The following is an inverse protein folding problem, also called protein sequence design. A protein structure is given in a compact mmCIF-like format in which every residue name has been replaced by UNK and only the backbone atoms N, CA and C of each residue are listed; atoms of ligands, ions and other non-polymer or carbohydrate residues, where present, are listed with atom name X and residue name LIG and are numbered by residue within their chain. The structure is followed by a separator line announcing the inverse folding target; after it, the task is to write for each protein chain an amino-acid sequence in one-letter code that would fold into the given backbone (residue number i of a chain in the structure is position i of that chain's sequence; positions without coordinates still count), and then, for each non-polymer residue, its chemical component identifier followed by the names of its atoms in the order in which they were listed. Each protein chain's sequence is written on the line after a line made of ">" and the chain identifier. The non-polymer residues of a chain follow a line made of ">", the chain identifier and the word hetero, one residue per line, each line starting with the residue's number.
data_IF_316643117849
#
_entry.id   IF_316643117849
#
_cell.length_a   1.000
_cell.length_b   1.000
_cell.length_c   1.000
_cell.angle_alpha   90.00
_cell.angle_beta   90.00
_cell.angle_gamma   90.00
#
_symmetry.space_group_name_H-M   'P 1'
#
loop_
_entity.id
_entity.type
_entity.pdbx_description
1 polymer ?
#
# COMPACT_ATOMS: atom_id res chain seq x y z
N UNK A 1 13.31 12.90 -8.90
CA UNK A 1 13.32 11.75 -8.35
C UNK A 1 11.92 11.18 -9.05
N UNK A 2 12.19 9.97 -8.69
CA UNK A 2 10.88 9.28 -8.86
C UNK A 2 9.84 9.78 -7.61
N UNK A 3 8.52 9.67 -8.21
CA UNK A 3 7.54 9.72 -6.85
C UNK A 3 6.10 8.83 -7.01
N UNK A 4 5.92 8.71 -6.11
CA UNK A 4 4.45 7.78 -5.86
C UNK A 4 3.45 8.94 -5.52
N UNK A 5 2.45 8.57 -6.39
CA UNK A 5 1.37 9.48 -6.47
C UNK A 5 0.10 8.35 -5.31
N UNK A 6 -0.48 8.87 -4.60
CA UNK A 6 -1.39 8.28 -3.94
C UNK A 6 -2.67 8.09 -4.70
N UNK A 7 -3.50 6.77 -5.29
CA UNK A 7 -4.52 6.60 -6.30
C UNK A 7 -5.76 7.69 -5.50
N UNK A 8 -6.68 7.33 -6.13
CA UNK A 8 -7.61 8.06 -5.61
C UNK A 8 -8.51 7.89 -4.16
N UNK A 9 -8.72 5.86 -5.01
CA UNK A 9 -9.28 5.18 -3.93
C UNK A 9 -8.70 5.11 -2.36
N UNK A 10 -7.04 5.61 -2.15
CA UNK A 10 -6.63 5.96 -1.01
C UNK A 10 -7.55 7.50 -0.20
N UNK A 11 -8.33 7.95 -0.53
CA UNK A 11 -8.90 9.27 -0.07
C UNK A 11 -10.02 8.63 1.24
N UNK A 12 -10.49 7.77 1.17
CA UNK A 12 -11.10 7.45 2.79
C UNK A 12 -10.41 6.88 3.87
N UNK A 13 -8.98 6.50 3.40
CA UNK A 13 -8.05 6.09 4.18
C UNK A 13 -6.90 6.74 5.37
N UNK A 14 -7.04 8.01 4.29
CA UNK A 14 -6.06 9.26 4.97
C UNK A 14 -6.35 9.82 6.13
N UNK A 15 -7.57 9.48 7.02
CA UNK A 15 -7.26 9.97 8.43
C UNK A 15 -7.23 8.99 9.17
N UNK A 16 -6.79 7.40 8.89
CA UNK A 16 -5.91 6.82 9.44
C UNK A 16 -4.15 6.83 9.48
N UNK A 17 -4.28 7.95 8.78
CA UNK A 17 -2.70 8.35 9.26
C UNK A 17 -2.33 9.29 10.04
N UNK A 18 -1.30 9.64 11.10
CA UNK A 18 -1.35 10.29 12.00
C UNK A 18 -0.50 11.33 11.68
N UNK A 19 -0.26 11.82 11.01
CA UNK A 19 0.03 12.92 9.73
C UNK A 19 -1.07 13.91 8.95
N UNK A 20 -2.21 13.37 9.13
CA UNK A 20 -3.30 13.86 8.17
C UNK A 20 -3.65 15.02 9.48
N UNK A 21 -4.01 15.98 8.31
CA UNK A 21 -4.73 17.03 9.43
C UNK A 21 -6.44 16.77 10.04
N UNK A 22 -6.72 15.63 9.62
CA UNK A 22 -8.11 15.38 10.13
C UNK A 22 -7.99 13.62 10.91
N UNK A 23 -6.91 13.39 11.28
CA UNK A 23 -6.34 12.46 11.72
C UNK A 23 -7.53 11.53 12.59
N UNK A 24 -8.18 10.34 12.18
CA UNK A 24 -8.81 9.87 13.31
C UNK A 24 -8.54 9.39 14.66
N UNK A 25 -9.15 9.65 15.69
CA UNK A 25 -8.81 8.98 17.04
C UNK A 25 -7.68 7.58 17.05
N UNK A 26 -8.16 6.74 15.87
CA UNK A 26 -7.43 5.02 15.90
C UNK A 26 -6.55 4.62 14.54
N UNK A 27 -6.20 6.09 14.20
CA UNK A 27 -5.07 6.55 13.57
C UNK A 27 -3.68 5.23 13.96
N UNK A 28 -3.75 4.42 12.93
CA UNK A 28 -2.61 3.42 12.72
C UNK A 28 -1.13 3.20 12.13
N UNK A 29 -1.61 3.98 11.09
CA UNK A 29 -0.14 4.38 10.19
C UNK A 29 0.56 5.89 10.69
N UNK A 30 1.61 5.66 10.99
CA UNK A 30 2.47 6.65 11.53
C UNK A 30 2.30 8.01 9.79
N UNK A 31 2.54 7.57 8.47
CA UNK A 31 2.78 8.55 7.40
C UNK A 31 2.22 7.83 6.52
N UNK A 32 1.62 8.68 5.49
CA UNK A 32 1.40 8.10 3.96
C UNK A 32 2.04 7.14 3.40
N UNK A 33 3.66 7.24 3.48
CA UNK A 33 4.37 5.84 3.26
C UNK A 33 3.57 5.05 3.41
N UNK A 34 3.83 4.87 5.18
CA UNK A 34 2.99 3.42 5.60
C UNK A 34 1.91 3.09 5.23
N UNK A 35 0.91 3.73 5.13
CA UNK A 35 -0.38 3.63 4.68
C UNK A 35 -0.54 2.90 2.98
N UNK A 36 0.43 3.73 2.29
CA UNK A 36 0.91 3.33 0.62
C UNK A 36 1.17 1.83 0.65
N UNK A 37 2.46 1.54 1.34
CA UNK A 37 3.42 0.29 1.27
C UNK A 37 2.18 -0.87 1.34
N UNK A 38 1.70 -0.48 2.55
CA UNK A 38 1.13 -1.53 3.32
C UNK A 38 -0.27 -1.72 1.98
N UNK A 39 -1.23 -0.71 1.48
CA UNK A 39 -2.05 -1.02 0.28
C UNK A 39 -1.31 -1.51 -0.74
N UNK A 40 -0.12 -1.32 -0.95
CA UNK A 40 0.32 -1.95 -2.40
C UNK A 40 0.45 -3.77 -1.83
N UNK A 41 1.27 -3.87 -0.51
CA UNK A 41 1.23 -5.23 -0.05
C UNK A 41 -0.10 -6.21 0.18
N UNK A 42 -1.07 -5.23 0.56
CA UNK A 42 -2.57 -5.67 0.34
C UNK A 42 -2.95 -6.19 -1.05
N UNK A 43 -3.06 -5.26 -2.24
CA UNK A 43 -3.42 -5.05 -3.45
C UNK A 43 -2.13 -6.76 -4.35
N UNK A 44 -0.74 -6.63 -3.87
CA UNK A 44 -0.18 -7.65 -4.67
C UNK A 44 -0.42 -9.01 -4.16
N UNK A 45 -1.00 -9.26 -2.69
CA UNK A 45 -2.04 -10.12 -2.34
C UNK A 45 -2.94 -10.95 -2.51
N UNK A 46 -3.82 -9.76 -2.73
CA UNK A 46 -5.10 -10.22 -3.53
C UNK A 46 -4.94 -10.56 -5.11
N UNK A 47 -3.92 -10.21 -5.77
CA UNK A 47 -3.97 -10.21 -6.87
C UNK A 47 -2.82 -11.73 -7.33
N UNK A 48 -2.27 -11.93 -6.06
CA UNK A 48 -1.68 -13.07 -6.58
C UNK A 48 -0.64 -13.13 -6.83
N UNK A 49 0.10 -11.79 -6.70
CA UNK A 49 1.57 -11.13 -7.62
C UNK A 49 0.97 -10.83 -9.33
N UNK A 50 -0.35 -10.95 -9.57
CA UNK A 50 -1.00 -10.67 -11.44
C UNK A 50 -0.94 -9.21 -11.34
N UNK A 51 -0.44 -8.83 -12.72
CA UNK A 51 -0.29 -7.45 -12.84
C UNK A 51 -1.42 -6.51 -12.84
N UNK A 52 -1.54 -5.73 -12.22
CA UNK A 52 -3.07 -4.75 -12.12
C UNK A 52 -2.84 -4.11 -13.39
N UNK A 53 -4.39 -3.21 -13.63
CA UNK A 53 -4.51 -2.15 -14.18
C UNK A 53 -3.78 -0.57 -13.67
N UNK A 54 -3.05 0.19 -14.44
CA UNK A 54 -2.83 1.57 -13.81
C UNK A 54 -4.17 2.54 -13.48
N UNK A 55 -3.71 3.17 -12.36
CA UNK A 55 -5.24 3.91 -11.70
C UNK A 55 -5.19 5.32 -12.78
N UNK A 56 -6.02 5.16 -12.62
CA UNK A 56 -7.01 6.39 -13.99
C UNK A 56 -6.70 7.87 -13.20
N UNK A 57 -6.73 7.80 -11.78
CA UNK A 57 -7.25 8.92 -10.63
C UNK A 57 -6.33 9.03 -9.87
N UNK A 58 -5.60 10.01 -9.93
CA UNK A 58 -4.87 10.30 -8.67
C UNK A 58 -5.21 11.35 -7.58
N UNK A 59 -4.91 11.38 -6.02
CA UNK A 59 -4.96 12.34 -5.46
C UNK A 59 -3.98 13.82 -5.90
N UNK A 60 -4.89 14.60 -5.80
CA UNK A 60 -4.07 16.24 -5.91
C UNK A 60 -3.59 16.94 -4.47
N UNK A 61 -3.65 16.12 -3.47
CA UNK A 61 -3.73 16.52 -2.08
C UNK A 61 -3.73 14.93 -1.29
N UNK A 62 -2.91 14.46 0.11
CA UNK A 62 -0.71 15.30 -0.22
C UNK A 62 -0.42 14.74 -1.28
N UNK A 63 0.68 15.76 -1.41
CA UNK A 63 1.57 15.83 -2.71
C UNK A 63 2.91 14.65 -2.91
N UNK A 64 2.71 13.78 -3.85
CA UNK A 64 3.48 12.64 -4.18
C UNK A 64 4.58 12.62 -3.30
N UNK A 65 4.36 11.31 -2.69
CA UNK A 65 5.45 10.79 -1.73
C UNK A 65 7.22 10.92 -2.59
N UNK A 66 8.03 11.38 -2.51
CA UNK A 66 9.56 11.28 -2.71
C UNK A 66 9.87 9.28 -2.50
N UNK A 67 10.65 8.67 -3.76
CA UNK A 67 11.14 7.12 -3.43
C UNK A 67 11.89 7.52 -2.35
N UNK A 68 12.47 8.57 -2.13
CA UNK A 68 13.34 8.59 -0.90
C UNK A 68 13.04 8.23 0.49
N UNK A 69 11.63 9.20 0.76
CA UNK A 69 10.86 8.85 2.15
C UNK A 69 11.16 7.09 2.12
N UNK A 70 10.35 6.55 1.55
CA UNK A 70 10.22 5.09 1.52
C UNK A 70 11.60 4.73 1.67
N UNK A 71 12.75 4.33 1.20
CA UNK A 71 14.28 4.32 0.98
C UNK A 71 14.62 4.41 2.67
N UNK A 72 14.76 6.17 3.39
CA UNK A 72 15.21 6.44 4.61
C UNK A 72 14.09 6.06 5.94
N UNK A 73 12.58 5.47 5.45
CA UNK A 73 11.93 4.92 6.42
C UNK A 73 12.06 3.49 6.77
N UNK A 74 13.05 2.50 5.34
CA UNK A 74 12.98 1.45 5.65
C UNK A 74 11.93 0.76 4.53
N UNK A 75 11.14 1.19 3.70
CA UNK A 75 10.03 0.69 3.39
C UNK A 75 10.22 0.11 2.11
N UNK A 76 11.08 0.93 1.41
CA UNK A 76 11.77 0.39 -0.19
C UNK A 76 11.85 -1.18 -0.67
N UNK A 77 12.46 -1.68 0.40
CA UNK A 77 12.32 -3.12 0.52
C UNK A 77 11.38 -3.62 -0.14
N UNK A 78 10.39 -3.31 0.55
CA UNK A 78 8.73 -3.66 0.45
C UNK A 78 8.28 -3.61 -1.20
N UNK A 79 8.40 -2.41 -1.58
CA UNK A 79 8.34 -1.99 -2.96
C UNK A 79 9.39 -2.56 -3.94
N UNK A 80 10.37 -3.15 -3.56
CA UNK A 80 11.07 -3.97 -4.84
C UNK A 80 10.44 -5.10 -4.75
N UNK A 81 9.79 -5.95 -3.44
CA UNK A 81 9.68 -7.45 -3.42
C UNK A 81 8.16 -7.32 -4.08
N UNK A 82 7.57 -6.75 -4.44
CA UNK A 82 5.88 -6.55 -5.10
C UNK A 82 6.65 -6.45 -6.20
N UNK A 83 7.34 -5.70 -6.94
CA UNK A 83 8.12 -5.30 -8.49
C UNK A 83 8.94 -6.76 -9.00
N UNK A 84 9.07 -7.43 -7.88
CA UNK A 84 10.44 -8.43 -8.41
C UNK A 84 8.83 -9.38 -8.38
N UNK A 85 8.41 -9.98 -7.29
CA UNK A 85 7.66 -10.82 -7.23
C UNK A 85 6.10 -10.62 -8.71
N UNK A 86 6.07 -9.33 -8.83
CA UNK A 86 4.60 -9.13 -10.06
C UNK A 86 5.93 -9.95 -11.20
N UNK A 87 6.68 -8.76 -11.49
CA UNK A 87 7.45 -8.67 -12.93
C UNK A 87 8.18 -9.78 -13.51
N UNK A 88 8.98 -10.85 -12.55
CA UNK A 88 9.78 -11.81 -12.05
C UNK A 88 10.99 -11.01 -13.02
N UNK A 89 11.54 -10.09 -12.79
CA UNK A 89 12.38 -9.62 -14.07
C UNK A 89 13.43 -8.83 -13.20
N UNK A 90 14.62 -8.92 -13.11
CA UNK A 90 15.72 -8.36 -11.86
C UNK A 90 15.97 -6.96 -12.58
N UNK A 91 15.37 -6.44 -13.48
CA UNK A 91 15.62 -5.14 -14.40
C UNK A 91 14.89 -4.13 -13.65
N UNK A 92 13.60 -4.41 -13.17
CA UNK A 92 12.74 -3.88 -12.13
C UNK A 92 13.38 -2.85 -10.91
N UNK A 93 14.55 -3.50 -10.47
CA UNK A 93 15.09 -3.16 -9.72
C UNK A 93 16.02 -1.76 -9.80
N UNK A 94 16.29 -1.79 -11.15
CA UNK A 94 17.10 -0.75 -11.60
C UNK A 94 16.46 0.47 -12.68
N UNK A 95 15.03 0.62 -12.36
CA UNK A 95 14.39 1.39 -13.19
C UNK A 95 12.77 1.56 -12.12
N UNK A 96 13.08 2.65 -11.57
CA UNK A 96 12.57 2.90 -9.98
C UNK A 96 11.36 3.96 -10.79
N UNK A 97 11.20 4.39 -11.87
CA UNK A 97 10.06 5.03 -12.19
C UNK A 97 8.95 4.12 -12.88
N UNK A 98 9.23 2.97 -13.65
CA UNK A 98 8.80 1.84 -13.76
C UNK A 98 8.27 1.03 -12.23
N UNK A 99 9.13 0.88 -11.40
CA UNK A 99 8.69 0.09 -9.91
C UNK A 99 7.43 1.28 -9.38
N UNK A 100 7.80 2.68 -9.58
CA UNK A 100 6.62 3.66 -8.93
C UNK A 100 5.51 3.37 -9.76
N UNK A 101 5.48 3.10 -10.73
CA UNK A 101 3.92 2.86 -11.45
C UNK A 101 3.21 1.80 -11.21
N UNK A 102 4.36 0.53 -11.27
CA UNK A 102 3.70 -0.70 -10.61
C UNK A 102 3.18 -0.96 -9.36
N UNK A 103 3.90 -0.42 -8.56
CA UNK A 103 3.42 -0.38 -7.24
C UNK A 103 2.25 0.72 -6.57
N UNK A 104 1.84 1.65 -7.35
CA UNK A 104 0.98 2.81 -7.62
C UNK A 104 0.15 1.66 -7.99
N UNK A 105 -0.40 1.27 -8.93
CA UNK A 105 -1.30 0.51 -9.58
C UNK A 105 -1.48 -0.77 -8.17
N UNK A 106 -0.70 -1.50 -7.92
CA UNK A 106 -1.18 -2.69 -6.34
C UNK A 106 -1.68 -1.47 -5.19
N UNK A 107 -1.03 -0.67 -5.02
CA UNK A 107 -1.54 0.44 -4.08
C UNK A 107 -3.29 0.88 -4.24
N UNK A 108 -3.71 1.18 -5.61
CA UNK A 108 -4.69 1.00 -5.65
C UNK A 108 -5.60 -0.13 -5.55
N UNK A 109 -5.41 -1.01 -6.07
CA UNK A 109 -6.04 -2.04 -5.47
C UNK A 109 -6.40 -2.44 -4.61
N UNK A 110 -5.39 -2.15 -3.44
CA UNK A 110 -4.82 -2.36 -1.84
C UNK A 110 -6.68 -1.58 -1.47
N UNK A 111 -6.16 0.14 -1.98
CA UNK A 111 -6.96 0.70 -1.46
C UNK A 111 -8.45 0.87 -1.37
N UNK A 112 -8.52 0.05 -2.71
CA UNK A 112 -10.21 0.27 -3.75
C UNK A 112 -10.94 -1.08 -2.21
N UNK A 113 -9.86 -1.89 -2.22
CA UNK A 113 -10.29 -3.00 -0.85
C UNK A 113 -10.25 -2.89 0.50
N UNK A 114 -9.48 -1.58 0.85
CA UNK A 114 -9.67 -1.82 2.64
C UNK A 114 -10.51 -0.61 2.64
N UNK A 115 -11.05 0.12 1.55
CA UNK A 115 -11.91 1.50 1.41
C UNK A 115 -13.32 0.39 1.55
N UNK A 116 -13.46 -0.64 0.43
CA UNK A 116 -14.73 -1.02 0.65
C UNK A 116 -14.92 -1.52 1.98
N UNK A 117 -13.80 -2.69 2.75
CA UNK A 117 -13.59 -3.28 4.01
C UNK A 117 -14.32 -1.88 4.95
N UNK A 118 -13.70 -0.82 5.34
CA UNK A 118 -14.16 0.04 5.81
C UNK A 118 -15.48 0.52 6.38
N UNK A 119 -16.39 0.48 5.03
CA UNK A 119 -17.79 0.58 4.82
C UNK A 119 -18.68 -0.78 6.18
N UNK A 120 -17.85 -1.76 6.15
CA UNK A 120 -18.60 -3.21 6.72
C UNK A 120 -17.82 -3.13 8.41
N UNK A 121 -16.40 -2.25 8.38
CA UNK A 121 -16.01 -2.75 9.96
C UNK A 121 -16.09 -1.46 10.61
N UNK A 122 -16.72 -0.57 10.35
CA UNK A 122 -16.71 1.00 11.17
C UNK A 122 -15.37 1.44 11.16
N UNK A 123 -14.86 3.08 11.17
CA UNK A 123 -14.30 3.70 11.51
C UNK A 123 -13.54 3.23 12.13
N UNK A 124 -14.01 2.93 13.63
CA UNK A 124 -13.40 2.71 15.21
C UNK A 124 -13.03 1.53 15.17
N UNK A 125 -12.84 0.10 14.41
CA UNK A 125 -12.78 -0.81 14.77
C UNK A 125 -11.44 -1.15 13.59
N UNK A 126 -11.20 0.14 12.60
CA UNK A 126 -10.34 -0.65 11.47
C UNK A 126 -9.00 -1.19 11.79
N UNK A 127 -8.67 -0.60 12.84
CA UNK A 127 -7.28 -0.83 13.32
C UNK A 127 -6.66 -2.27 13.68
N UNK A 128 -8.32 -2.57 14.15
CA UNK A 128 -8.30 -3.68 15.14
C UNK A 128 -8.28 -4.98 13.97
N UNK A 129 -9.10 -4.52 12.65
CA UNK A 129 -9.61 -5.47 11.54
C UNK A 129 -8.05 -5.76 10.64
N UNK A 130 -7.42 -4.75 10.49
CA UNK A 130 -5.90 -4.16 9.83
C UNK A 130 -4.96 -5.58 10.88
N UNK A 131 -5.00 -5.53 12.05
CA UNK A 131 -4.49 -6.35 12.93
C UNK A 131 -4.80 -8.14 12.07
N UNK A 132 -5.97 -8.41 12.09
CA UNK A 132 -6.46 -9.54 11.11
C UNK A 132 -6.04 -10.09 10.28
N UNK A 133 -5.60 -9.04 9.33
CA UNK A 133 -5.22 -9.49 8.04
C UNK A 133 -3.80 -9.65 8.25
N UNK A 134 -3.04 -8.99 9.08
CA UNK A 134 -1.53 -9.23 8.88
C UNK A 134 -1.58 -10.56 9.60
N UNK A 135 -2.32 -10.60 10.99
CA UNK A 135 -2.54 -12.20 11.91
C UNK A 135 -2.52 -13.35 10.78
N UNK A 136 -3.96 -13.12 9.55
CA UNK A 136 -3.81 -14.36 9.00
C UNK A 136 -2.98 -14.67 7.87
N UNK A 137 -2.46 -13.11 7.12
CA UNK A 137 -1.14 -13.09 6.26
C UNK A 137 0.16 -14.16 7.04
N UNK A 138 0.60 -14.04 8.56
CA UNK A 138 1.23 -14.29 8.81
C UNK A 138 1.00 -16.28 9.21
N UNK A 139 -0.22 -16.58 9.29
CA UNK A 139 -0.30 -18.09 9.64
C UNK A 139 -0.80 -18.47 8.64
N UNK A 140 -1.09 -18.02 7.16
CA UNK A 140 -0.75 -18.64 5.91
C UNK A 140 0.70 -19.20 5.11
N UNK A 141 1.81 -18.45 5.84
CA UNK A 141 3.03 -18.23 5.42
C UNK A 141 3.51 -19.38 6.38
N UNK A 142 3.39 -19.89 7.60
CA UNK A 142 3.44 -20.86 8.45
C UNK A 142 3.14 -22.08 8.10
N UNK A 143 2.44 -22.20 7.11
CA UNK A 143 1.90 -23.33 6.26
C UNK A 143 2.82 -23.95 4.98
N UNK A 144 3.42 -22.73 4.49
CA UNK A 144 4.37 -22.98 3.14
C UNK A 144 5.35 -23.51 3.55
N UNK A 145 5.99 -23.16 4.80
CA UNK A 145 7.27 -23.58 5.46
C UNK A 145 7.72 -25.22 5.91
N UNK A 146 6.95 -26.28 5.57
CA UNK A 146 6.36 -27.58 6.44
C UNK A 146 6.72 -28.24 5.28
#
# INVERSE_FOLDING_TARGET
>A
MPTLRLPQSAEPLLPFCLRSEDAAENACFETYADLFAFAAACGFARLHGRQPQEPEKFLASPSPIDIAVFKNQGLFHNLLLIGLGSERKADIARDEDRLCRLVEAFADVGCKYLAHELQSWTPARFHLELGRILIAAAEENVKVAI
#
